data_IF_093063012654
#
_entry.id   IF_093063012654
#
_cell.length_a   1.000
_cell.length_b   1.000
_cell.length_c   1.000
_cell.angle_alpha   90.00
_cell.angle_beta   90.00
_cell.angle_gamma   90.00
#
_symmetry.space_group_name_H-M   'P 1'
#
loop_
_entity.id
_entity.type
_entity.pdbx_description
1 polymer ?
#
# COMPACT_ATOMS: atom_id res chain seq x y z
N UNK A 1 -5.92 4.93 15.69
CA UNK A 1 -6.98 4.84 16.70
C UNK A 1 -6.46 3.91 17.86
N UNK A 2 -6.51 4.56 19.00
CA UNK A 2 -5.96 3.87 20.06
C UNK A 2 -6.91 2.42 20.42
N UNK A 3 -7.79 2.40 19.63
CA UNK A 3 -8.55 0.95 20.19
C UNK A 3 -8.39 0.04 18.79
N UNK A 4 -7.01 0.53 17.90
CA UNK A 4 -6.08 0.00 16.64
C UNK A 4 -5.53 -0.95 16.91
N UNK A 5 -5.76 -1.79 17.77
CA UNK A 5 -4.73 -3.28 17.99
C UNK A 5 -4.59 -4.06 17.06
N UNK A 6 -5.33 -4.27 16.17
CA UNK A 6 -4.65 -5.07 15.02
C UNK A 6 -4.04 -4.48 13.99
N UNK A 7 -3.48 -3.20 14.01
CA UNK A 7 -2.28 -2.95 13.16
C UNK A 7 -1.13 -3.18 12.79
N UNK A 8 -0.49 -3.54 13.59
CA UNK A 8 0.23 -4.88 13.35
C UNK A 8 0.40 -6.24 12.40
N UNK A 9 -0.79 -6.59 13.05
CA UNK A 9 -1.37 -8.26 12.08
C UNK A 9 -1.93 -7.92 10.45
N UNK A 10 -2.45 -6.29 10.69
CA UNK A 10 -2.83 -6.21 9.40
C UNK A 10 -1.63 -6.08 7.82
N UNK A 11 -0.77 -4.99 8.98
CA UNK A 11 0.43 -4.89 7.97
C UNK A 11 1.57 -6.46 7.80
N UNK A 12 1.61 -7.04 8.61
CA UNK A 12 2.47 -8.25 8.29
C UNK A 12 1.71 -9.01 7.12
N UNK A 13 0.64 -9.24 7.26
CA UNK A 13 -0.55 -9.72 5.90
C UNK A 13 -0.61 -8.83 4.82
N UNK A 14 -0.37 -7.43 4.44
CA UNK A 14 -0.46 -6.88 3.62
C UNK A 14 1.35 -7.11 2.91
N UNK A 15 2.33 -6.84 3.74
CA UNK A 15 3.77 -6.98 3.22
C UNK A 15 3.80 -8.21 2.89
N UNK A 16 3.32 -9.50 3.22
CA UNK A 16 3.34 -10.81 2.37
C UNK A 16 2.87 -10.70 1.16
N UNK A 17 1.78 -9.87 1.23
CA UNK A 17 0.90 -9.93 -0.29
C UNK A 17 1.74 -9.19 -0.98
N UNK A 18 2.17 -7.92 -0.78
CA UNK A 18 3.17 -7.16 -1.75
C UNK A 18 4.30 -7.49 -1.29
N UNK A 19 4.96 -8.09 -0.95
CA UNK A 19 6.30 -8.25 -1.55
C UNK A 19 6.61 -9.63 -1.94
N UNK A 20 5.22 -10.73 -2.21
CA UNK A 20 5.19 -11.43 -3.36
C UNK A 20 4.95 -11.58 -4.27
N UNK A 21 4.08 -9.83 -4.56
CA UNK A 21 3.71 -9.51 -5.56
C UNK A 21 4.74 -9.11 -6.71
N UNK A 22 5.79 -8.28 -5.95
CA UNK A 22 6.86 -7.03 -6.42
C UNK A 22 7.74 -8.10 -6.98
N UNK A 23 7.89 -9.33 -6.43
CA UNK A 23 8.86 -10.26 -6.71
C UNK A 23 8.56 -10.92 -7.89
N UNK A 24 7.44 -11.73 -8.05
CA UNK A 24 7.07 -12.28 -8.90
C UNK A 24 6.65 -10.96 -10.22
N UNK A 25 6.37 -9.67 -9.94
CA UNK A 25 6.80 -9.14 -11.15
C UNK A 25 8.14 -8.59 -11.65
N UNK A 26 8.91 -8.82 -10.57
CA UNK A 26 10.65 -8.61 -11.11
C UNK A 26 11.03 -7.34 -10.41
N UNK A 27 10.69 -6.86 -9.22
CA UNK A 27 10.85 -5.51 -8.93
C UNK A 27 11.95 -5.77 -8.18
N UNK A 28 13.07 -5.13 -8.20
CA UNK A 28 14.42 -5.11 -7.50
C UNK A 28 14.37 -3.98 -6.75
N UNK A 29 14.97 -2.91 -7.37
CA UNK A 29 15.57 -1.78 -7.03
C UNK A 29 14.59 -0.32 -6.62
N UNK A 30 14.11 -0.20 -7.46
CA UNK A 30 13.06 0.81 -8.43
C UNK A 30 12.04 1.22 -6.73
N UNK A 31 11.94 2.48 -6.36
CA UNK A 31 11.52 3.14 -5.45
C UNK A 31 10.08 3.08 -5.45
N UNK A 32 9.57 2.31 -4.63
CA UNK A 32 8.16 2.23 -3.74
C UNK A 32 7.76 2.93 -2.98
N UNK A 33 6.28 3.46 -2.50
CA UNK A 33 5.67 4.40 -2.38
C UNK A 33 4.58 4.07 -1.78
N UNK A 34 4.92 4.23 0.03
CA UNK A 34 3.47 3.87 0.65
C UNK A 34 2.98 5.49 0.98
N UNK A 35 1.85 5.09 0.40
CA UNK A 35 1.21 6.97 0.61
C UNK A 35 0.51 6.40 1.84
N UNK A 36 -0.17 7.97 2.53
CA UNK A 36 -0.45 7.67 4.28
C UNK A 36 0.21 7.00 4.80
N UNK A 37 1.45 6.62 4.68
CA UNK A 37 2.25 5.80 5.64
C UNK A 37 2.26 5.07 7.13
N UNK A 38 1.09 6.68 7.47
CA UNK A 38 1.44 6.94 9.26
C UNK A 38 2.31 6.77 9.69
N UNK A 39 2.81 6.27 11.05
CA UNK A 39 3.93 5.76 11.27
C UNK A 39 4.63 4.99 10.82
N UNK A 40 4.67 4.48 9.82
CA UNK A 40 6.10 4.04 9.08
C UNK A 40 6.28 2.87 9.31
N UNK A 41 5.41 1.93 9.75
CA UNK A 41 5.31 0.40 9.57
C UNK A 41 5.16 -0.38 8.84
N UNK A 42 4.71 -0.31 7.53
CA UNK A 42 4.40 -0.99 6.20
C UNK A 42 5.84 -0.72 5.54
N UNK A 43 5.98 0.33 5.58
CA UNK A 43 7.49 0.91 4.87
C UNK A 43 9.07 0.30 5.50
N UNK A 44 8.96 0.55 6.69
CA UNK A 44 9.68 -0.61 7.17
C UNK A 44 10.00 -1.86 7.25
N UNK A 45 8.62 -2.57 7.37
CA UNK A 45 8.46 -3.98 7.21
C UNK A 45 8.83 -4.38 5.69
N UNK A 46 8.30 -3.89 4.36
CA UNK A 46 9.37 -3.83 3.66
C UNK A 46 10.49 -3.31 2.78
N UNK A 47 11.10 -2.56 3.67
CA UNK A 47 12.47 -2.27 3.66
C UNK A 47 13.53 -3.46 4.32
N UNK A 48 12.87 -3.75 5.34
CA UNK A 48 13.46 -5.48 5.74
C UNK A 48 13.51 -7.26 5.02
N UNK A 49 12.90 -6.47 4.04
CA UNK A 49 12.89 -7.68 2.86
C UNK A 49 12.94 -6.92 1.91
N UNK A 50 13.67 -6.15 1.75
CA UNK A 50 14.73 -5.99 0.60
C UNK A 50 14.31 -4.74 -0.20
N UNK A 51 13.19 -4.19 -0.40
CA UNK A 51 12.32 -3.60 -1.15
C UNK A 51 12.44 -1.57 -0.96
N UNK A 52 12.95 -0.93 -1.84
CA UNK A 52 13.21 0.57 -1.58
C UNK A 52 11.81 1.09 -1.51
N UNK A 53 11.13 1.03 -0.54
CA UNK A 53 10.27 1.36 0.33
C UNK A 53 10.28 3.40 0.42
N UNK A 54 9.60 4.16 0.04
CA UNK A 54 9.65 5.35 0.97
C UNK A 54 8.32 5.71 1.55
N UNK A 55 8.03 6.88 2.43
CA UNK A 55 6.83 6.91 2.39
C UNK A 55 6.18 8.66 2.47
N UNK A 56 4.79 9.06 2.10
CA UNK A 56 4.71 10.12 2.75
C UNK A 56 3.20 10.21 3.59
N UNK A 57 2.78 11.06 4.20
CA UNK A 57 1.49 11.25 4.71
C UNK A 57 1.07 12.84 5.17
N UNK A 58 0.21 13.60 5.11
CA UNK A 58 0.08 14.84 4.95
C UNK A 58 -0.20 14.76 6.51
N UNK A 59 -1.15 14.03 6.99
CA UNK A 59 -1.45 14.11 8.28
C UNK A 59 -0.72 13.39 9.62
N UNK A 60 -0.13 12.75 9.12
CA UNK A 60 0.47 11.68 9.98
C UNK A 60 2.10 11.94 10.92
N UNK A 61 2.99 12.27 11.79
CA UNK A 61 4.43 12.28 11.92
C UNK A 61 4.37 10.38 11.91
N UNK A 62 5.72 10.58 10.88
CA UNK A 62 6.02 9.01 10.81
C UNK A 62 7.33 9.01 11.97
N UNK A 63 7.32 7.77 12.58
CA UNK A 63 8.27 7.68 13.68
C UNK A 63 9.10 6.20 13.55
N UNK A 64 9.07 5.62 12.55
CA UNK A 64 9.71 4.68 12.71
C UNK A 64 10.68 4.25 10.97
N UNK A 65 10.16 5.02 10.16
CA UNK A 65 10.58 5.04 9.01
C UNK A 65 11.30 6.46 8.39
N UNK A 66 11.81 7.57 9.46
CA UNK A 66 12.54 8.95 9.55
C UNK A 66 13.60 8.69 8.29
N UNK A 67 14.18 9.62 7.79
CA UNK A 67 15.05 9.23 6.91
C UNK A 67 14.85 8.80 5.23
N UNK A 68 13.55 8.29 4.98
CA UNK A 68 13.05 7.72 3.98
C UNK A 68 11.76 8.29 3.68
N UNK A 69 11.97 9.51 3.75
CA UNK A 69 10.33 10.12 3.05
C UNK A 69 10.44 10.31 1.69
N UNK A 70 9.04 10.46 0.64
CA UNK A 70 9.39 10.74 -0.74
C UNK A 70 9.68 11.85 -0.75
N UNK A 71 10.55 12.37 -1.22
CA UNK A 71 10.16 13.52 -1.56
C UNK A 71 10.01 13.89 -3.04
N UNK A 72 9.16 15.14 -3.61
CA UNK A 72 9.15 15.18 -5.01
C UNK A 72 10.20 15.58 -5.86
N UNK A 73 10.34 14.87 -7.49
CA UNK A 73 10.96 14.95 -7.90
C UNK A 73 10.91 14.34 -9.03
N UNK A 74 12.40 13.63 -10.10
CA UNK A 74 11.93 13.54 -11.63
C UNK A 74 11.38 11.93 -10.99
N UNK A 75 11.86 11.69 -9.98
CA UNK A 75 11.74 9.91 -9.66
C UNK A 75 9.97 9.71 -9.38
N UNK A 76 10.17 8.59 -10.25
CA UNK A 76 8.38 8.47 -10.20
C UNK A 76 8.62 7.26 -9.48
N UNK A 77 7.41 6.76 -8.49
CA UNK A 77 7.72 5.49 -7.63
C UNK A 77 7.26 4.43 -9.00
N UNK A 78 7.80 3.49 -8.42
CA UNK A 78 7.78 1.79 -9.28
C UNK A 78 5.81 1.43 -9.52
N UNK A 79 5.28 1.57 -7.92
CA UNK A 79 4.61 1.52 -6.81
C UNK A 79 4.08 1.95 -6.23
N UNK A 80 3.26 2.21 -5.93
CA UNK A 80 2.14 2.55 -4.60
C UNK A 80 1.46 2.00 -3.88
N UNK A 81 1.86 2.28 -2.35
CA UNK A 81 0.30 1.57 -1.70
C UNK A 81 -0.10 2.36 -0.98
N UNK A 82 -1.52 2.56 -0.92
CA UNK A 82 -2.13 3.26 0.12
C UNK A 82 -3.03 2.20 0.77
N UNK A 83 -3.07 1.70 2.17
CA UNK A 83 -3.78 0.76 2.91
C UNK A 83 -4.94 1.60 3.89
N UNK A 84 -5.97 1.04 3.97
CA UNK A 84 -6.79 1.31 4.81
C UNK A 84 -7.21 3.31 4.76
N UNK A 85 -7.07 3.86 3.45
CA UNK A 85 -7.18 5.09 3.02
C UNK A 85 -8.38 5.38 2.09
N UNK A 86 -8.57 4.66 1.37
CA UNK A 86 -9.92 4.69 0.82
C UNK A 86 -11.19 5.08 1.37
N UNK A 87 -11.26 3.97 2.55
CA UNK A 87 -12.50 4.58 3.17
C UNK A 87 -12.74 5.96 4.03
N UNK A 88 -11.62 6.61 4.33
CA UNK A 88 -11.55 7.91 5.26
C UNK A 88 -11.44 9.31 3.81
N UNK A 89 -11.73 8.94 2.22
CA UNK A 89 -11.67 9.49 1.38
C UNK A 89 -13.27 10.31 1.10
N UNK A 90 -13.12 11.46 2.02
CA UNK A 90 -14.31 12.41 1.59
C UNK A 90 -14.45 12.62 0.47
N UNK A 91 -13.54 12.88 -0.33
CA UNK A 91 -13.69 12.88 -1.52
C UNK A 91 -13.07 11.95 -2.59
N UNK A 92 -13.39 10.63 -2.98
CA UNK A 92 -12.34 9.52 -3.13
C UNK A 92 -11.93 10.19 -4.65
N UNK A 93 -12.51 10.16 -5.64
CA UNK A 93 -12.23 10.70 -7.09
C UNK A 93 -11.21 12.11 -7.39
N UNK A 94 -11.16 13.01 -6.22
CA UNK A 94 -9.96 14.26 -6.25
C UNK A 94 -8.86 13.66 -5.49
N UNK A 95 -9.14 12.86 -4.69
CA UNK A 95 -7.78 12.51 -3.57
C UNK A 95 -7.09 11.14 -4.29
N UNK A 96 -8.37 10.08 -5.11
CA UNK A 96 -7.29 9.10 -5.85
C UNK A 96 -6.62 9.68 -7.12
N UNK A 97 -6.93 11.05 -7.46
CA UNK A 97 -6.11 11.54 -8.89
C UNK A 97 -4.92 11.71 -8.39
N UNK A 98 -4.78 12.42 -7.11
CA UNK A 98 -3.79 12.81 -6.44
C UNK A 98 -2.55 11.46 -6.70
N UNK A 99 -2.87 10.79 -6.29
CA UNK A 99 -2.37 9.44 -6.02
C UNK A 99 -1.74 8.96 -7.54
N UNK A 100 -2.71 8.67 -8.37
CA UNK A 100 -2.46 8.80 -9.71
C UNK A 100 -1.36 9.71 -10.56
N UNK A 101 -1.18 10.64 -10.01
CA UNK A 101 -0.40 11.72 -10.59
C UNK A 101 0.68 11.39 -10.17
N UNK A 102 1.22 10.16 -9.47
CA UNK A 102 2.46 10.25 -8.72
C UNK A 102 3.30 9.38 -9.66
N UNK A 103 2.16 8.70 -10.96
CA UNK A 103 2.81 8.00 -12.35
C UNK A 103 3.12 6.69 -12.35
N UNK A 104 2.92 6.14 -10.52
CA UNK A 104 3.30 4.68 -10.28
C UNK A 104 2.42 3.68 -11.60
N UNK A 105 3.33 2.60 -11.97
CA UNK A 105 2.81 1.84 -12.55
C UNK A 105 1.54 0.74 -11.93
N UNK A 106 1.99 0.50 -10.72
CA UNK A 106 0.82 -0.16 -9.61
C UNK A 106 0.21 0.86 -8.59
N UNK A 107 -1.11 0.71 -8.58
CA UNK A 107 -1.69 1.26 -7.44
C UNK A 107 -2.60 -0.11 -6.35
N UNK A 108 -1.63 -0.08 -5.40
CA UNK A 108 -2.57 -1.33 -4.63
C UNK A 108 -3.07 -0.68 -2.90
N UNK A 109 -4.32 -0.76 -3.15
CA UNK A 109 -5.11 -0.58 -2.06
C UNK A 109 -5.65 -1.26 -1.00
N UNK A 110 -5.97 -1.06 0.40
CA UNK A 110 -6.74 -1.95 0.72
C UNK A 110 -8.27 -0.82 1.81
N UNK A 111 -9.39 -1.76 1.48
CA UNK A 111 -10.48 -1.56 1.81
C UNK A 111 -11.28 -2.31 1.62
N UNK A 112 -12.40 -2.97 2.64
CA UNK A 112 -13.51 -4.25 2.67
C UNK A 112 -14.87 -3.51 1.60
N UNK A 113 -14.72 -4.37 0.70
CA UNK A 113 -15.68 -4.44 -0.29
C UNK A 113 -17.20 -4.06 0.49
N UNK A 114 -17.89 -3.04 0.04
CA UNK A 114 -19.33 -3.09 0.41
C UNK A 114 -20.24 -4.04 0.05
N UNK A 115 -21.07 -5.05 0.51
CA UNK A 115 -21.69 -5.99 0.29
C UNK A 115 -22.97 -5.80 -0.60
N UNK A 116 -23.07 -4.55 -1.18
CA UNK A 116 -24.12 -5.02 -2.83
C UNK A 116 -25.48 -4.16 -1.99
N UNK A 117 -26.11 -4.95 -0.93
CA UNK A 117 -27.23 -4.34 0.06
C UNK A 117 -27.09 -3.67 1.02
N UNK A 118 -28.14 -2.68 1.50
CA UNK A 118 -27.85 -1.84 2.50
C UNK A 118 -26.85 -2.57 3.54
N UNK A 119 -25.82 -1.87 4.02
CA UNK A 119 -24.80 -2.66 4.85
C UNK A 119 -25.72 -2.72 6.22
N UNK A 120 -25.60 -4.19 6.54
CA UNK A 120 -26.13 -4.38 8.25
C UNK A 120 -25.33 -2.92 9.18
N UNK A 121 -26.58 -2.85 10.24
CA UNK A 121 -25.71 -1.54 11.25
C UNK A 121 -24.66 -2.27 12.05
N UNK A 122 -24.54 -3.28 11.94
CA UNK A 122 -23.56 -4.01 13.04
C UNK A 122 -22.46 -4.55 12.15
N UNK A 123 -22.28 -3.85 10.47
CA UNK A 123 -21.27 -4.19 10.37
C UNK A 123 -19.74 -3.05 10.80
N UNK A 124 -19.13 -4.09 11.26
CA UNK A 124 -17.68 -3.03 11.76
C UNK A 124 -16.79 -2.16 10.89
N UNK A 125 -17.22 -2.26 9.95
CA UNK A 125 -16.44 -1.39 8.82
C UNK A 125 -17.68 -0.09 8.37
N UNK A 126 -18.73 -0.19 9.09
CA UNK A 126 -19.72 1.51 9.02
C UNK A 126 -19.26 1.88 10.24
N UNK A 127 -18.44 1.66 11.48
CA UNK A 127 -17.67 2.69 12.54
C UNK A 127 -18.52 3.66 12.56
N UNK A 128 -20.14 3.45 13.14
CA UNK A 128 -20.90 4.66 13.24
C UNK A 128 -20.45 6.01 14.35
N UNK A 129 -19.77 4.89 15.71
CA UNK A 129 -19.10 5.66 16.40
C UNK A 129 -18.07 6.40 16.39
N UNK A 130 -17.28 5.75 15.73
CA UNK A 130 -15.95 6.84 15.27
C UNK A 130 -16.28 7.62 14.53
N UNK A 131 -16.81 7.48 13.25
CA UNK A 131 -16.87 8.37 12.02
C UNK A 131 -15.96 8.32 11.36
N UNK A 132 -14.90 7.07 11.48
CA UNK A 132 -13.49 7.54 10.93
C UNK A 132 -13.82 6.67 9.10
N UNK A 133 -14.85 5.84 8.48
CA UNK A 133 -15.29 5.56 7.79
C UNK A 133 -16.23 6.04 6.82
N UNK A 134 -15.88 7.31 5.90
CA UNK A 134 -17.10 8.19 5.23
C UNK A 134 -16.93 7.71 3.68
N UNK A 135 -16.59 6.36 3.15
CA UNK A 135 -16.54 6.11 1.92
C UNK A 135 -16.71 4.70 2.30
N UNK A 136 -17.64 3.68 0.90
CA UNK A 136 -17.51 2.41 0.92
C UNK A 136 -18.00 2.25 -0.48
N UNK A 137 -16.85 1.12 -0.95
CA UNK A 137 -16.65 0.72 -2.52
C UNK A 137 -17.27 -0.82 -2.78
N UNK A 138 -17.54 -0.57 -3.85
CA UNK A 138 -17.82 -2.17 -4.71
C UNK A 138 -17.16 -2.36 -5.78
N UNK A 139 -17.05 -3.60 -6.34
CA UNK A 139 -16.13 -3.68 -7.43
C UNK A 139 -16.20 -2.74 -8.42
N UNK A 140 -17.51 -2.68 -8.93
CA UNK A 140 -17.91 -1.39 -10.28
C UNK A 140 -17.16 -0.02 -9.56
N UNK A 141 -17.26 0.28 -9.01
CA UNK A 141 -17.01 1.75 -8.19
C UNK A 141 -15.71 1.84 -8.31
N UNK A 142 -15.03 0.92 -7.29
CA UNK A 142 -13.31 0.50 -8.05
C UNK A 142 -13.07 0.41 -9.89
N UNK A 143 -13.41 -0.11 -10.23
CA UNK A 143 -13.58 -0.16 -11.62
C UNK A 143 -14.00 1.34 -12.71
N UNK A 144 -14.48 2.00 -11.87
CA UNK A 144 -14.94 3.77 -12.56
C UNK A 144 -13.67 4.25 -11.99
N UNK A 145 -13.03 4.32 -10.63
CA UNK A 145 -12.54 5.27 -10.06
C UNK A 145 -11.06 4.80 -10.74
N UNK A 146 -10.54 3.33 -11.29
CA UNK A 146 -9.45 3.43 -12.28
C UNK A 146 -9.60 3.61 -13.20
N UNK A 147 -10.60 3.68 -14.19
CA UNK A 147 -10.92 4.38 -15.46
C UNK A 147 -10.71 5.65 -15.04
N UNK A 148 -11.15 6.57 -14.79
CA UNK A 148 -11.57 8.04 -14.38
C UNK A 148 -10.52 8.69 -13.69
N UNK A 149 -8.80 7.64 -13.82
CA UNK A 149 -7.64 8.27 -12.97
C UNK A 149 -6.71 7.60 -13.82
N UNK A 150 -7.23 7.04 -14.89
CA UNK A 150 -6.07 6.66 -16.06
C UNK A 150 -4.91 5.17 -15.63
N UNK A 151 -6.22 4.26 -14.94
CA UNK A 151 -5.73 3.04 -14.49
C UNK A 151 -6.86 1.66 -14.66
N UNK A 152 -7.06 1.68 -15.96
CA UNK A 152 -8.26 0.75 -16.53
C UNK A 152 -8.20 -0.75 -15.88
N UNK A 153 -7.00 -1.05 -15.80
CA UNK A 153 -6.88 -2.27 -15.27
C UNK A 153 -7.11 -2.94 -13.70
N UNK A 154 -8.23 -2.94 -13.05
CA UNK A 154 -8.00 -3.43 -11.82
C UNK A 154 -8.65 -4.64 -11.45
N UNK A 155 -8.14 -5.34 -10.17
CA UNK A 155 -8.09 -6.59 -9.49
C UNK A 155 -9.20 -6.62 -8.66
N UNK A 156 -10.17 -6.23 -7.95
CA UNK A 156 -10.55 -6.07 -6.77
C UNK A 156 -10.70 -7.46 -5.97
N UNK A 157 -9.92 -7.63 -4.93
CA UNK A 157 -10.24 -8.44 -4.06
C UNK A 157 -11.33 -8.09 -2.59
N UNK A 158 -11.86 -9.07 -1.89
CA UNK A 158 -12.36 -8.87 -0.47
C UNK A 158 -12.10 -7.37 0.09
N UNK A 159 -10.07 -7.56 -0.03
CA UNK A 159 -9.52 -6.69 0.87
C UNK A 159 -8.49 -6.35 0.34
N UNK A 160 -7.57 -6.50 -0.61
CA UNK A 160 -6.92 -6.04 -1.49
C UNK A 160 -7.05 -5.60 -2.74
N UNK A 161 -6.78 -4.67 -3.05
CA UNK A 161 -7.24 -4.50 -4.53
C UNK A 161 -5.83 -3.46 -5.70
N UNK A 162 -5.67 -3.93 -6.67
CA UNK A 162 -4.89 -3.04 -7.46
C UNK A 162 -5.01 -2.91 -9.05
N UNK A 163 -4.73 -1.79 -8.81
CA UNK A 163 -5.19 -0.57 -10.23
C UNK A 163 -3.92 -0.82 -11.29
N UNK A 164 -3.56 -0.84 -12.79
CA UNK A 164 -2.16 -0.52 -12.92
C UNK A 164 -2.89 -0.04 -14.64
N UNK A 165 -1.83 0.82 -14.97
CA UNK A 165 -1.88 1.76 -15.96
C UNK A 165 -1.53 0.69 -17.33
N UNK A 166 -0.88 0.08 -17.26
CA UNK A 166 -0.92 -1.27 -18.47
C UNK A 166 -1.60 -2.56 -17.70
N UNK A 167 -2.06 -3.65 -19.01
CA UNK A 167 -2.08 -4.89 -18.53
C UNK A 167 -1.03 -5.89 -17.71
N UNK A 168 -1.18 -6.50 -16.40
CA UNK A 168 -0.48 -7.56 -15.73
C UNK A 168 -1.10 -8.82 -16.16
N UNK A 169 -0.64 -9.78 -15.73
CA UNK A 169 -0.93 -10.99 -15.29
C UNK A 169 -1.29 -11.45 -14.13
N UNK A 170 -2.85 -10.93 -13.89
CA UNK A 170 -3.78 -11.26 -13.10
C UNK A 170 -3.05 -12.33 -11.93
N UNK A 171 -2.91 -13.66 -12.72
CA UNK A 171 -2.12 -14.95 -11.93
C UNK A 171 -0.81 -14.53 -11.02
N UNK A 172 -0.71 -13.86 -10.82
CA UNK A 172 0.76 -13.07 -10.08
C UNK A 172 0.19 -12.80 -8.76
N UNK A 173 -0.93 -11.70 -8.80
CA UNK A 173 -1.48 -11.17 -8.00
C UNK A 173 -2.28 -12.33 -7.27
N UNK A 174 -3.36 -12.99 -7.96
CA UNK A 174 -3.84 -14.37 -7.17
C UNK A 174 -2.73 -15.25 -6.38
N UNK A 175 -1.38 -15.30 -7.06
CA UNK A 175 -0.80 -16.01 -6.13
C UNK A 175 0.16 -15.22 -4.90
N UNK A 176 0.23 -14.19 -5.14
CA UNK A 176 0.57 -13.35 -4.06
C UNK A 176 -0.69 -13.62 -3.25
N UNK A 177 -1.92 -13.14 -3.20
CA UNK A 177 -3.15 -13.12 -2.48
C UNK A 177 -3.10 -14.60 -1.37
N UNK A 178 -3.08 -15.85 -2.53
CA UNK A 178 -3.29 -16.64 -2.02
C UNK A 178 -2.47 -17.76 -1.42
N UNK A 179 -0.96 -17.69 -1.98
CA UNK A 179 0.13 -18.64 -1.88
C UNK A 179 1.46 -17.39 -1.13
N UNK A 180 0.25 -16.30 -0.57
CA UNK A 180 1.44 -15.46 -0.14
C UNK A 180 2.44 -16.40 1.44
N UNK A 181 1.29 -16.95 1.80
CA UNK A 181 2.15 -17.41 3.07
C UNK A 181 3.49 -18.44 2.99
N UNK A 182 3.47 -19.09 1.95
CA UNK A 182 4.31 -20.11 1.81
C UNK A 182 5.40 -19.57 0.51
N UNK A 183 5.12 -18.21 -0.18
CA UNK A 183 6.19 -17.63 -1.26
C UNK A 183 6.83 -17.05 -0.53
N UNK A 184 6.53 -16.26 0.43
CA UNK A 184 6.78 -14.97 1.12
C UNK A 184 8.27 -15.72 2.10
N UNK A 185 8.24 -16.57 2.49
CA UNK A 185 9.54 -16.91 3.38
C UNK A 185 10.61 -17.26 2.83
N UNK A 186 10.37 -17.79 1.29
CA UNK A 186 11.27 -18.32 -0.05
C UNK A 186 11.89 -17.15 -0.35
N UNK A 187 11.09 -16.15 -0.74
CA UNK A 187 10.98 -14.94 -1.44
C UNK A 187 11.87 -14.29 -0.28
N UNK A 188 12.08 -13.91 0.95
CA UNK A 188 12.25 -13.49 1.64
C UNK A 188 13.82 -14.05 2.16
N UNK A 189 14.47 -14.49 1.88
CA UNK A 189 15.67 -15.64 1.63
C UNK A 189 16.55 -15.45 0.27
N UNK A 190 15.79 -15.01 -0.46
CA UNK A 190 16.98 -14.63 -1.71
C UNK A 190 16.53 -13.24 -2.29
N UNK A 191 16.33 -12.17 -1.19
CA UNK A 191 16.51 -10.38 -0.89
C UNK A 191 17.20 -10.84 0.14
N UNK A 192 18.47 -9.67 0.41
CA UNK A 192 18.97 -8.63 0.85
C UNK A 192 17.88 -7.87 1.53
N UNK A 193 18.29 -8.06 3.32
CA UNK A 193 17.54 -7.29 3.89
C UNK A 193 17.89 -5.45 3.73
N UNK A 194 17.75 -4.37 3.68
CA UNK A 194 18.12 -3.07 3.86
C UNK A 194 18.13 -2.74 4.91
N UNK A 195 17.89 -3.10 6.44
CA UNK A 195 17.95 -2.35 7.43
C UNK A 195 19.42 -2.48 7.73
N UNK A 196 20.69 -2.78 7.61
CA UNK A 196 21.81 -3.09 7.52
C UNK A 196 22.52 -1.86 7.09
N UNK A 197 22.37 -1.55 5.88
CA UNK A 197 22.17 -0.23 5.24
C UNK A 197 21.63 0.60 5.19
N UNK A 198 20.10 0.98 5.73
CA UNK A 198 19.66 1.80 6.14
C UNK A 198 20.14 2.60 7.31
N UNK A 199 20.63 1.76 8.23
CA UNK A 199 20.90 2.06 9.30
C UNK A 199 22.22 2.77 9.24
N UNK A 200 23.22 2.42 8.31
CA UNK A 200 24.11 3.30 7.81
C UNK A 200 24.29 4.31 6.99
N UNK A 201 23.27 4.51 6.09
CA UNK A 201 23.10 5.34 5.27
C UNK A 201 22.08 6.72 6.78
N UNK A 202 21.19 6.53 7.37
CA UNK A 202 21.16 7.48 8.90
C UNK A 202 22.25 7.98 9.71
N UNK A 203 23.14 7.04 10.08
CA UNK A 203 24.34 7.10 10.06
C UNK A 203 25.21 8.30 9.78
N UNK A 204 25.28 8.21 8.55
CA UNK A 204 26.15 8.98 7.50
C UNK A 204 25.48 10.53 7.70
N UNK A 205 24.31 10.20 7.56
CA UNK A 205 23.17 11.72 7.32
C UNK A 205 23.46 12.53 8.70
N UNK A 206 24.00 11.70 9.91
CA UNK A 206 23.68 12.36 11.02
C UNK A 206 25.11 13.08 11.80
N UNK A 207 26.21 12.14 10.68
CA UNK A 207 27.75 12.48 10.96
C UNK A 207 27.99 14.02 9.54
N UNK A 208 26.90 14.51 8.69
CA UNK A 208 27.24 15.31 7.62
C UNK A 208 27.44 15.00 6.63
N UNK A 209 27.45 13.73 6.47
CA UNK A 209 28.73 12.64 5.12
C UNK A 209 27.88 12.70 4.16
#
# INVERSE_FOLDING_TARGET
>A
HPADTGVLARNLGARRVVATYLHLSGIRLEPCLDYAGGYGIFTRLMRDVGFEYFWMDPYATNMLARGFEWRPGPATPRVVTAFEVLEHLARPLEEFRRIAELGADWIITSTELHPGTRPDPDWDYLSVESGQHVAFYRRDTLERLGRETGYPHVTAGPFFQIFARKPFPAWKWQAAVRLGAFAFPIMKKLRPSLTVSDCESIRSRLRGE
#
